data_IF_356628523642
#
_entry.id   IF_356628523642
#
_cell.length_a   1.000
_cell.length_b   1.000
_cell.length_c   1.000
_cell.angle_alpha   90.00
_cell.angle_beta   90.00
_cell.angle_gamma   90.00
#
_symmetry.space_group_name_H-M   'P 1'
#
loop_
_entity.id
_entity.type
_entity.pdbx_description
1 polymer ?
#
# COMPACT_ATOMS: atom_id res chain seq x y z
N UNK A 1 -3.73 9.76 19.72
CA UNK A 1 -4.00 8.39 20.21
C UNK A 1 -3.64 7.24 18.87
N UNK A 2 -3.27 5.49 18.78
CA UNK A 2 -2.62 4.98 18.08
C UNK A 2 -4.30 4.25 17.74
N UNK A 3 -3.90 3.22 16.31
CA UNK A 3 -4.94 2.45 15.80
C UNK A 3 -4.52 1.21 15.35
N UNK A 4 -5.37 0.35 14.93
CA UNK A 4 -4.68 -0.94 14.68
C UNK A 4 -5.62 -1.77 13.56
N UNK A 5 -5.59 -2.87 13.18
CA UNK A 5 -6.24 -4.08 12.63
C UNK A 5 -7.56 -4.74 13.74
N UNK A 6 -7.18 -4.31 14.53
CA UNK A 6 -7.84 -5.18 16.05
C UNK A 6 -7.51 -7.21 16.26
N UNK A 7 -8.58 -7.28 16.48
CA UNK A 7 -8.52 -9.11 16.11
C UNK A 7 -9.04 -9.84 15.13
N UNK A 8 -8.23 -10.26 14.20
CA UNK A 8 -8.29 -11.20 12.89
C UNK A 8 -8.28 -12.87 12.89
N UNK A 9 -9.21 -13.46 12.04
CA UNK A 9 -9.39 -14.45 11.82
C UNK A 9 -9.70 -15.33 12.80
N UNK A 10 -9.97 -14.84 13.93
CA UNK A 10 -10.50 -15.11 15.74
C UNK A 10 -11.80 -15.19 15.82
N UNK A 11 -12.48 -15.83 16.68
CA UNK A 11 -13.56 -16.36 17.15
C UNK A 11 -14.70 -14.86 17.24
N UNK A 12 -13.53 -13.35 17.92
CA UNK A 12 -14.44 -12.27 18.07
C UNK A 12 -14.10 -11.55 16.48
N UNK A 13 -13.58 -11.87 15.42
CA UNK A 13 -13.82 -11.32 13.99
C UNK A 13 -12.68 -12.88 13.31
N UNK A 14 -13.80 -13.25 12.77
CA UNK A 14 -13.34 -14.04 11.57
C UNK A 14 -12.74 -14.12 10.37
N UNK A 15 -12.69 -12.44 10.26
CA UNK A 15 -11.94 -12.00 8.69
C UNK A 15 -11.35 -10.73 9.14
N UNK A 16 -10.34 -10.66 8.12
CA UNK A 16 -9.63 -8.96 7.57
C UNK A 16 -8.79 -9.07 7.36
N UNK A 17 -7.99 -7.90 6.72
CA UNK A 17 -6.93 -7.55 5.85
C UNK A 17 -5.24 -7.64 6.87
N UNK A 18 -5.35 -7.49 7.61
CA UNK A 18 -4.49 -6.69 8.44
C UNK A 18 -3.90 -5.15 7.80
N UNK A 19 -4.18 -4.85 7.13
CA UNK A 19 -4.18 -3.50 6.36
C UNK A 19 -4.15 -2.63 7.66
N UNK A 20 -3.25 -1.73 7.77
CA UNK A 20 -3.41 -0.34 8.57
C UNK A 20 -3.81 0.95 7.65
N UNK A 21 -3.87 0.67 6.06
CA UNK A 21 -4.55 1.57 5.62
C UNK A 21 -6.22 1.52 6.02
N UNK A 22 -6.47 -0.01 5.51
CA UNK A 22 -7.96 -0.05 6.12
C UNK A 22 -8.45 0.68 7.08
N UNK A 23 -7.71 0.44 8.17
CA UNK A 23 -8.42 0.63 9.53
C UNK A 23 -8.10 2.14 9.52
N UNK A 24 -7.22 3.11 8.87
CA UNK A 24 -6.81 4.59 8.57
C UNK A 24 -8.63 4.74 7.25
N UNK A 25 -8.90 4.62 6.74
CA UNK A 25 -10.01 4.09 5.90
C UNK A 25 -11.35 4.52 6.88
N UNK A 26 -11.38 3.01 7.34
CA UNK A 26 -12.78 3.19 8.38
C UNK A 26 -12.55 4.24 9.35
N UNK A 27 -11.81 5.12 9.93
CA UNK A 27 -11.19 5.76 11.00
C UNK A 27 -11.74 7.31 10.21
N UNK A 28 -11.48 7.58 9.22
CA UNK A 28 -12.16 8.94 8.48
C UNK A 28 -13.27 8.55 7.52
N UNK A 29 -14.02 7.33 7.17
CA UNK A 29 -15.11 7.18 6.72
C UNK A 29 -16.27 7.00 7.41
N UNK A 30 -15.78 5.91 8.88
CA UNK A 30 -17.24 5.47 9.30
C UNK A 30 -17.16 6.26 10.88
N UNK A 31 -15.83 6.96 11.53
CA UNK A 31 -15.71 7.88 12.62
C UNK A 31 -15.47 9.54 12.54
N UNK A 32 -15.75 9.99 11.20
CA UNK A 32 -15.17 10.61 10.60
C UNK A 32 -14.22 12.05 11.21
N UNK A 33 -13.00 11.41 11.18
CA UNK A 33 -11.61 11.31 11.78
C UNK A 33 -11.06 12.49 10.05
N UNK A 34 -10.56 13.44 10.03
CA UNK A 34 -9.86 13.93 8.93
C UNK A 34 -8.64 12.87 8.38
N UNK A 35 -8.45 12.73 7.05
CA UNK A 35 -7.57 11.93 6.64
C UNK A 35 -6.15 11.85 6.86
N UNK A 36 -5.48 13.03 7.67
CA UNK A 36 -4.56 13.15 8.22
C UNK A 36 -4.62 12.66 9.55
N UNK A 37 -5.40 12.75 9.89
CA UNK A 37 -5.39 12.29 11.30
C UNK A 37 -5.59 10.69 11.42
N UNK A 38 -6.54 10.46 10.79
CA UNK A 38 -6.52 8.45 10.49
C UNK A 38 -5.84 7.98 10.57
N UNK A 39 -4.34 8.40 9.26
CA UNK A 39 -3.80 8.03 8.95
C UNK A 39 -2.45 8.13 9.69
N UNK A 40 -2.08 9.41 10.66
CA UNK A 40 -1.05 9.35 11.58
C UNK A 40 -1.86 8.40 12.57
N UNK A 41 -2.55 8.33 12.86
CA UNK A 41 -2.91 7.09 14.16
C UNK A 41 -2.99 5.56 13.74
N UNK A 42 -2.27 5.26 12.46
CA UNK A 42 -1.88 3.97 11.71
C UNK A 42 -0.47 3.81 11.51
N UNK A 43 0.29 5.52 11.52
CA UNK A 43 1.35 5.21 11.18
C UNK A 43 2.11 5.74 12.32
N UNK A 44 2.91 7.07 12.31
CA UNK A 44 3.24 7.90 13.06
C UNK A 44 3.09 7.44 14.56
N UNK A 45 1.97 7.79 15.00
CA UNK A 45 1.64 7.43 16.44
C UNK A 45 1.24 6.39 16.94
N UNK A 46 1.17 5.29 16.03
CA UNK A 46 1.50 4.32 16.29
C UNK A 46 2.89 3.52 16.54
N UNK A 47 3.62 3.88 15.82
CA UNK A 47 5.25 4.00 15.63
C UNK A 47 5.69 4.27 16.91
N UNK A 48 5.32 5.50 17.64
CA UNK A 48 5.41 6.39 18.56
C UNK A 48 5.21 5.22 19.94
N UNK A 49 3.69 4.71 19.55
CA UNK A 49 3.01 4.18 20.91
C UNK A 49 4.01 2.68 21.24
N UNK A 50 4.57 2.06 19.95
CA UNK A 50 5.61 1.13 19.96
C UNK A 50 7.16 1.27 20.12
N UNK A 51 7.25 2.78 21.03
CA UNK A 51 8.33 2.79 21.29
C UNK A 51 9.71 2.96 20.20
N UNK A 52 9.54 2.72 18.72
CA UNK A 52 10.03 2.84 17.62
C UNK A 52 10.73 4.13 17.26
N UNK A 53 12.32 4.11 16.82
CA UNK A 53 12.84 5.14 16.28
C UNK A 53 12.64 6.21 15.42
N UNK A 54 11.87 7.25 14.90
CA UNK A 54 11.27 8.02 13.86
C UNK A 54 11.63 7.56 12.84
N UNK A 55 11.07 8.24 12.08
CA UNK A 55 11.27 7.84 10.36
C UNK A 55 10.49 8.59 10.16
N UNK A 56 11.15 9.45 8.82
CA UNK A 56 10.73 10.85 7.84
C UNK A 56 11.55 10.88 6.40
N UNK A 57 10.43 10.66 5.81
CA UNK A 57 11.22 10.78 4.34
C UNK A 57 11.89 12.31 4.11
N UNK A 58 13.13 12.37 4.27
CA UNK A 58 13.84 12.92 4.85
C UNK A 58 15.63 12.97 4.83
N UNK A 59 16.08 13.21 4.54
CA UNK A 59 17.86 13.00 4.33
C UNK A 59 18.37 12.43 5.12
N UNK A 60 18.99 11.70 5.61
CA UNK A 60 19.49 11.07 7.07
C UNK A 60 18.67 9.92 7.55
N UNK A 61 17.03 9.93 7.45
CA UNK A 61 16.22 8.99 7.79
C UNK A 61 16.81 7.42 7.08
N UNK A 62 15.68 6.02 7.61
CA UNK A 62 15.99 5.14 6.81
C UNK A 62 15.16 5.58 5.69
N UNK A 63 15.37 4.29 5.13
CA UNK A 63 14.68 4.77 3.44
C UNK A 63 13.36 2.87 3.59
N UNK A 64 12.55 3.72 4.74
CA UNK A 64 11.31 3.05 4.80
C UNK A 64 9.90 3.96 4.53
N UNK A 65 9.46 3.45 2.96
CA UNK A 65 8.74 3.97 2.58
C UNK A 65 7.47 3.07 2.16
N UNK A 66 6.15 3.55 1.88
CA UNK A 66 5.45 2.53 1.37
C UNK A 66 5.08 3.92 0.13
N UNK A 67 5.08 3.06 -0.73
CA UNK A 67 4.30 4.01 -2.44
C UNK A 67 3.48 3.25 -2.81
N UNK A 68 1.78 4.07 -2.79
CA UNK A 68 1.15 4.01 -3.27
C UNK A 68 0.26 4.79 -4.06
N UNK A 69 -0.64 4.53 -5.49
CA UNK A 69 -1.14 5.25 -5.81
C UNK A 69 -2.10 6.38 -5.24
N UNK A 70 -2.57 7.44 -5.64
CA UNK A 70 -2.85 9.00 -5.17
C UNK A 70 -2.09 10.22 -5.11
N UNK A 71 -2.86 11.00 -5.44
CA UNK A 71 -2.71 12.80 -5.78
C UNK A 71 -2.51 13.39 -4.34
N UNK A 72 -3.49 12.50 -3.20
CA UNK A 72 -3.92 13.80 -1.92
C UNK A 72 -4.18 12.10 -1.06
N UNK A 73 -3.86 12.00 0.10
CA UNK A 73 -4.12 10.89 1.13
C UNK A 73 -5.78 10.56 1.06
N UNK A 74 -6.53 10.97 1.11
CA UNK A 74 -8.05 10.71 1.08
C UNK A 74 -7.69 9.84 -0.15
N UNK A 75 -7.38 10.44 -1.32
CA UNK A 75 -7.50 9.52 -2.59
C UNK A 75 -6.55 8.32 -2.38
N UNK A 76 -5.31 8.02 -1.27
CA UNK A 76 -4.95 6.84 -1.51
C UNK A 76 -5.70 6.24 -0.37
N UNK A 77 -6.18 6.80 0.68
CA UNK A 77 -7.03 5.70 1.41
C UNK A 77 -8.72 5.10 0.72
N UNK A 78 -8.75 5.72 -0.24
CA UNK A 78 -9.39 4.93 -1.05
C UNK A 78 -9.55 3.97 -2.29
N UNK A 79 -8.22 4.21 -2.55
CA UNK A 79 -7.93 3.73 -4.08
C UNK A 79 -6.74 2.79 -4.06
N UNK A 80 -5.92 3.00 -2.71
CA UNK A 80 -4.73 2.08 -2.58
C UNK A 80 -4.40 0.36 -2.88
N UNK A 81 -4.83 0.14 -3.84
CA UNK A 81 -4.69 -1.37 -4.15
C UNK A 81 -3.30 -1.61 -4.52
N UNK A 82 -2.59 -0.75 -5.56
CA UNK A 82 -1.25 -0.99 -5.53
C UNK A 82 -0.44 -0.68 -4.78
N UNK A 83 0.40 -0.69 -4.39
CA UNK A 83 1.36 -0.93 -3.38
C UNK A 83 2.85 -1.12 -3.42
N UNK A 84 3.94 -0.28 -3.30
CA UNK A 84 5.40 -0.97 -3.07
C UNK A 84 5.93 -0.75 -2.06
N UNK A 85 6.21 -1.69 -1.23
CA UNK A 85 7.21 -1.66 0.10
C UNK A 85 8.50 -1.64 0.19
N UNK A 86 8.78 -0.86 0.64
CA UNK A 86 10.60 -0.28 0.83
C UNK A 86 11.20 -0.50 1.97
N UNK A 87 11.93 -0.92 2.15
CA UNK A 87 12.29 -1.21 3.82
C UNK A 87 14.15 -1.23 3.26
N UNK A 88 14.67 -0.13 4.47
CA UNK A 88 16.21 0.14 4.01
C UNK A 88 16.72 -0.03 2.77
N UNK A 89 15.82 0.80 2.31
CA UNK A 89 16.39 1.10 0.27
C UNK A 89 15.72 -0.20 -0.86
N UNK A 90 15.35 -1.24 -0.02
CA UNK A 90 15.13 -2.33 -0.90
C UNK A 90 13.88 -2.87 -1.33
N UNK A 91 13.19 -2.66 -2.38
CA UNK A 91 12.00 -3.27 -2.47
C UNK A 91 11.65 -4.71 -2.09
N UNK A 92 10.74 -4.83 -0.71
CA UNK A 92 10.53 -6.11 -0.23
C UNK A 92 9.31 -6.51 -0.42
N UNK A 93 8.36 -5.91 -1.12
CA UNK A 93 6.39 -6.39 -1.20
C UNK A 93 6.30 -5.34 -2.43
N UNK A 94 5.71 -6.01 -3.42
CA UNK A 94 4.69 -5.32 -4.31
C UNK A 94 3.46 -6.28 -4.60
N UNK A 95 2.25 -5.14 -4.72
CA UNK A 95 1.06 -5.67 -4.86
C UNK A 95 0.49 -4.89 -6.18
N UNK A 96 0.05 -5.66 -7.01
CA UNK A 96 -0.28 -4.70 -8.31
C UNK A 96 -1.64 -5.15 -8.52
N UNK A 97 -2.45 -4.07 -8.53
CA UNK A 97 -4.21 -4.38 -9.02
C UNK A 97 -3.95 -3.44 -10.09
N UNK A 98 -5.05 -4.30 -11.25
CA UNK A 98 -5.25 -4.57 -12.40
C UNK A 98 -6.96 -3.95 -12.92
N UNK A 99 -7.22 -3.08 -13.17
CA UNK A 99 -8.86 -2.70 -13.43
C UNK A 99 -8.86 -2.99 -14.84
N UNK A 100 -9.96 -4.07 -15.34
CA UNK A 100 -9.99 -4.01 -16.70
C UNK A 100 -11.50 -3.43 -17.18
N UNK A 101 -11.80 -2.50 -18.20
CA UNK A 101 -12.97 -1.90 -18.19
C UNK A 101 -14.01 -2.94 -19.28
N UNK A 102 -14.93 -3.53 -19.20
CA UNK A 102 -15.25 -3.86 -21.11
C UNK A 102 -15.32 -2.79 -21.62
N UNK A 103 -14.93 -2.69 -23.16
CA UNK A 103 -15.69 -1.74 -23.65
C UNK A 103 -17.23 -1.94 -24.04
N UNK A 104 -17.45 -0.78 -23.89
CA UNK A 104 -19.36 -0.94 -24.38
C UNK A 104 -19.38 -1.37 -26.27
N UNK A 105 -18.26 -0.81 -26.90
CA UNK A 105 -18.17 -1.53 -28.32
C UNK A 105 -16.80 -2.70 -28.36
N UNK A 106 -16.76 -3.26 -28.64
CA UNK A 106 -15.62 -4.42 -29.15
C UNK A 106 -15.26 -4.35 -30.47
N UNK A 107 -13.98 -3.32 -30.33
CA UNK A 107 -13.44 -3.56 -31.55
C UNK A 107 -12.15 -4.99 -31.79
N UNK A 108 -13.30 -6.07 -32.52
CA UNK A 108 -12.47 -6.84 -32.72
C UNK A 108 -10.65 -7.00 -33.12
N UNK A 109 -10.40 -6.43 -32.66
CA UNK A 109 -8.75 -6.22 -33.72
C UNK A 109 -8.06 -6.16 -32.19
N UNK A 110 -8.74 -5.33 -31.33
CA UNK A 110 -7.74 -4.75 -30.41
C UNK A 110 -7.60 -5.79 -29.37
N UNK A 111 -6.54 -6.82 -29.09
CA UNK A 111 -6.69 -8.07 -28.20
C UNK A 111 -5.84 -7.37 -26.85
N UNK A 112 -6.04 -8.06 -25.56
CA UNK A 112 -5.65 -7.25 -24.27
C UNK A 112 -5.18 -7.00 -24.13
N UNK A 113 -4.30 -5.91 -23.82
CA UNK A 113 -2.74 -5.33 -23.93
C UNK A 113 -2.71 -5.24 -22.35
N UNK A 114 -2.24 -6.62 -21.55
CA UNK A 114 -2.13 -6.93 -20.63
C UNK A 114 -0.67 -6.51 -20.18
N UNK A 115 0.02 -6.22 -19.19
CA UNK A 115 0.92 -5.86 -18.62
C UNK A 115 1.91 -6.78 -18.72
N UNK A 116 3.11 -6.34 -19.78
CA UNK A 116 3.81 -7.03 -20.02
C UNK A 116 5.13 -7.13 -18.56
N UNK A 117 4.79 -8.13 -17.27
CA UNK A 117 5.62 -7.99 -16.61
C UNK A 117 7.56 -8.20 -16.75
N UNK A 118 8.34 -7.30 -17.44
CA UNK A 118 9.55 -7.62 -17.39
C UNK A 118 9.83 -8.65 -16.47
N UNK A 119 10.47 -9.87 -17.57
CA UNK A 119 11.49 -10.77 -16.66
C UNK A 119 12.91 -10.02 -15.81
N UNK A 120 12.80 -10.29 -15.08
CA UNK A 120 14.59 -9.52 -14.84
C UNK A 120 15.82 -10.28 -15.58
N UNK A 121 16.22 -9.73 -16.37
CA UNK A 121 17.65 -10.01 -17.61
C UNK A 121 18.02 -10.94 -16.23
N UNK A 122 17.77 -12.07 -16.72
CA UNK A 122 19.00 -13.55 -16.21
C UNK A 122 20.50 -13.36 -16.67
N UNK A 123 21.02 -12.43 -16.07
CA UNK A 123 22.23 -12.09 -16.23
C UNK A 123 23.15 -13.06 -16.63
N UNK A 124 23.62 -12.91 -17.91
CA UNK A 124 24.82 -13.40 -18.73
C UNK A 124 25.77 -12.95 -18.66
N UNK A 125 26.87 -13.65 -17.36
CA UNK A 125 28.18 -13.45 -17.43
C UNK A 125 29.13 -14.82 -16.71
N UNK A 126 29.79 -15.36 -16.96
CA UNK A 126 31.30 -14.81 -17.81
C UNK A 126 31.71 -15.62 -18.43
N UNK A 127 32.63 -15.43 -19.55
CA UNK A 127 33.36 -16.63 -20.43
C UNK A 127 33.24 -17.13 -22.06
N UNK A 128 33.90 -16.22 -22.55
CA UNK A 128 35.97 -16.61 -22.42
C UNK A 128 36.41 -15.50 -23.31
#
# INVERSE_FOLDING_TARGET
VAAGSGALRDTANPVGRGDPLEAAYLLASQHGLRAEHAYAAVSTTARAALGLPDVRVEAGFPAELLAVRGEQLSAALSLAYSRIVIHRGRIVARTSAVREYCDSDPDPTAGPDLPRQGRPDSGGGPGS
#
